data_IF_709568898676
#
_entry.id   IF_709568898676
#
_cell.length_a   1.000
_cell.length_b   1.000
_cell.length_c   1.000
_cell.angle_alpha   90.00
_cell.angle_beta   90.00
_cell.angle_gamma   90.00
#
_symmetry.space_group_name_H-M   'P 1'
#
loop_
_entity.id
_entity.type
_entity.pdbx_description
1 polymer ?
#
# COMPACT_ATOMS: atom_id res chain seq x y z
N UNK A 1 -19.76 16.07 22.09
CA UNK A 1 -18.37 15.39 22.31
C UNK A 1 -17.86 14.16 21.76
N UNK A 2 -18.60 13.16 21.46
CA UNK A 2 -18.30 11.69 21.51
C UNK A 2 -18.16 11.20 20.36
N UNK A 3 -17.54 11.95 18.72
CA UNK A 3 -17.43 11.17 17.43
C UNK A 3 -15.92 11.72 16.98
N UNK A 4 -15.08 12.64 17.76
CA UNK A 4 -14.00 12.62 17.23
C UNK A 4 -13.05 11.33 17.49
N UNK A 5 -13.20 10.91 18.57
CA UNK A 5 -12.48 9.79 19.08
C UNK A 5 -12.62 8.27 18.31
N UNK A 6 -13.62 8.63 17.97
CA UNK A 6 -14.24 7.15 17.12
C UNK A 6 -13.51 7.28 15.81
N UNK A 7 -12.94 8.37 15.16
CA UNK A 7 -12.15 8.91 14.15
C UNK A 7 -10.14 7.91 14.00
N UNK A 8 -10.33 8.19 15.32
CA UNK A 8 -8.66 7.32 14.88
C UNK A 8 -8.09 6.39 16.08
N UNK A 9 -7.64 5.76 16.06
CA UNK A 9 -6.56 4.33 16.55
C UNK A 9 -5.15 4.34 16.85
N UNK A 10 -4.98 3.91 17.93
CA UNK A 10 -3.24 4.26 18.28
C UNK A 10 -2.71 2.62 18.18
N UNK A 11 -2.33 1.99 17.09
CA UNK A 11 -1.65 1.12 16.96
C UNK A 11 0.09 1.38 17.48
N UNK A 12 0.17 0.28 17.89
CA UNK A 12 1.56 0.49 18.97
C UNK A 12 2.81 -0.73 18.78
N UNK A 13 4.15 -0.84 18.81
CA UNK A 13 4.90 -1.78 18.04
C UNK A 13 4.73 -2.64 19.28
N UNK A 14 5.01 -4.09 19.29
CA UNK A 14 5.26 -4.82 20.36
C UNK A 14 6.35 -4.33 21.62
N UNK A 15 7.15 -3.94 20.70
CA UNK A 15 8.20 -3.22 21.73
C UNK A 15 7.74 -1.89 22.63
N UNK A 16 6.77 -1.12 22.03
CA UNK A 16 6.06 -0.62 22.64
C UNK A 16 7.15 1.35 21.59
N UNK A 17 8.29 0.93 21.04
CA UNK A 17 9.06 2.63 20.88
C UNK A 17 7.80 2.84 20.04
N UNK A 18 7.28 2.39 18.71
CA UNK A 18 6.79 3.03 18.09
C UNK A 18 5.14 3.33 18.03
N UNK A 19 4.59 4.21 17.70
CA UNK A 19 3.37 4.21 17.69
C UNK A 19 2.65 5.31 16.21
N UNK A 20 1.62 4.39 15.80
CA UNK A 20 1.01 5.06 14.41
C UNK A 20 -0.10 5.46 14.83
N UNK A 21 -0.76 6.49 14.95
CA UNK A 21 -1.98 7.48 15.10
C UNK A 21 -2.69 6.98 13.54
N UNK A 22 -3.77 6.12 13.39
CA UNK A 22 -4.19 5.51 11.70
C UNK A 22 -5.81 6.28 12.13
N UNK A 23 -6.00 7.06 10.81
CA UNK A 23 -7.50 7.20 10.73
C UNK A 23 -8.10 5.85 10.61
N UNK A 24 -9.42 6.10 10.88
CA UNK A 24 -10.52 5.07 10.38
C UNK A 24 -11.25 5.49 9.48
N UNK A 25 -11.03 5.30 8.10
CA UNK A 25 -11.79 6.17 6.96
C UNK A 25 -12.79 5.62 6.16
N UNK A 26 -13.17 4.32 6.76
CA UNK A 26 -14.68 3.89 6.68
C UNK A 26 -14.90 2.68 7.65
N UNK A 27 -16.16 2.42 8.03
CA UNK A 27 -16.39 1.33 8.83
C UNK A 27 -17.76 0.80 8.76
N UNK A 28 -18.18 -1.11 8.38
CA UNK A 28 -19.63 -1.30 8.22
C UNK A 28 -19.25 -2.46 9.19
N UNK A 29 -20.60 -3.34 9.61
CA UNK A 29 -20.64 -4.10 10.39
C UNK A 29 -19.82 -5.46 10.34
N UNK A 30 -19.19 -5.90 8.88
CA UNK A 30 -18.33 -6.93 9.04
C UNK A 30 -16.79 -6.18 7.73
N UNK A 31 -16.43 -5.26 7.87
CA UNK A 31 -15.37 -4.62 7.67
C UNK A 31 -14.81 -3.28 8.47
N UNK A 32 -13.63 -2.78 8.17
CA UNK A 32 -13.17 -1.90 8.45
C UNK A 32 -11.65 -1.39 7.91
N UNK A 33 -11.81 -0.15 7.32
CA UNK A 33 -10.99 0.91 6.96
C UNK A 33 -9.61 1.41 7.63
N UNK A 34 -8.60 0.97 7.78
CA UNK A 34 -7.60 2.20 8.22
C UNK A 34 -6.56 2.84 7.20
N UNK A 35 -6.22 3.94 7.55
CA UNK A 35 -4.96 4.64 6.61
C UNK A 35 -4.06 4.34 7.44
N UNK A 36 -3.40 2.97 6.78
CA UNK A 36 -2.26 2.87 6.44
C UNK A 36 -0.95 3.80 6.57
N UNK A 37 -0.04 3.86 8.12
CA UNK A 37 1.34 5.24 7.71
C UNK A 37 1.79 4.35 6.79
N UNK A 38 3.37 5.61 6.58
CA UNK A 38 4.17 4.84 6.14
C UNK A 38 5.07 4.07 7.52
N UNK A 39 6.33 3.05 6.43
CA UNK A 39 7.37 2.53 7.90
C UNK A 39 6.22 1.31 8.70
N UNK A 40 4.86 0.79 7.65
CA UNK A 40 4.61 0.19 8.45
C UNK A 40 3.97 -0.85 7.53
N UNK A 41 3.97 -1.94 7.63
CA UNK A 41 3.92 -3.30 7.06
C UNK A 41 2.32 -3.10 7.22
N UNK A 42 1.19 -4.29 6.04
CA UNK A 42 -0.21 -4.49 6.60
C UNK A 42 0.61 -5.84 6.96
N UNK A 43 1.44 -6.84 6.75
CA UNK A 43 1.39 -8.51 6.91
C UNK A 43 2.80 -8.66 7.07
N UNK A 44 3.45 -9.24 7.27
CA UNK A 44 4.84 -9.50 7.75
C UNK A 44 5.55 -10.12 6.44
N UNK A 45 6.73 -9.15 6.33
CA UNK A 45 7.37 -9.49 5.15
C UNK A 45 8.74 -10.53 5.72
N UNK A 46 8.30 -11.41 4.94
CA UNK A 46 9.60 -12.56 5.21
C UNK A 46 11.34 -12.34 4.66
N UNK A 47 11.56 -11.38 3.90
CA UNK A 47 12.63 -10.91 3.56
C UNK A 47 13.11 -9.96 4.23
N UNK A 48 12.36 -9.01 5.49
CA UNK A 48 12.83 -8.07 6.37
C UNK A 48 11.94 -8.02 7.67
N UNK A 49 12.11 -9.49 8.41
CA UNK A 49 11.69 -9.66 9.76
C UNK A 49 11.60 -8.49 10.94
N UNK A 50 12.36 -7.42 10.68
CA UNK A 50 13.15 -6.75 11.78
C UNK A 50 11.57 -5.32 11.39
N UNK A 51 10.82 -5.53 10.55
CA UNK A 51 9.92 -4.41 9.91
C UNK A 51 8.37 -4.49 10.80
N UNK A 52 8.25 -3.85 11.44
CA UNK A 52 6.77 -3.55 11.71
C UNK A 52 5.59 -3.78 11.33
N UNK A 53 5.02 -4.69 11.38
CA UNK A 53 3.33 -4.70 10.49
C UNK A 53 2.11 -4.56 11.48
N UNK A 54 1.20 -4.38 10.96
CA UNK A 54 -0.19 -3.61 11.03
C UNK A 54 -0.90 -5.46 11.71
N UNK A 55 -0.69 -6.35 11.24
CA UNK A 55 -1.15 -8.01 11.36
C UNK A 55 -0.39 -8.11 13.01
N UNK A 56 0.32 -8.08 13.20
CA UNK A 56 0.98 -8.33 14.60
C UNK A 56 0.79 -7.67 15.48
N UNK A 57 0.43 -6.48 15.62
CA UNK A 57 0.20 -5.00 16.50
C UNK A 57 -1.80 -5.49 16.35
N UNK A 58 -2.15 -5.64 15.78
CA UNK A 58 -3.51 -5.82 15.62
C UNK A 58 -4.02 -7.50 16.58
N UNK A 59 -3.58 -8.53 16.29
CA UNK A 59 -3.49 -9.59 17.03
C UNK A 59 -3.16 -9.53 18.00
N UNK A 60 -2.25 -8.81 18.78
CA UNK A 60 -1.89 -8.28 20.00
C UNK A 60 -3.02 -7.75 20.73
N UNK A 61 -3.43 -6.71 19.51
CA UNK A 61 -4.50 -5.81 20.08
C UNK A 61 -5.72 -6.52 20.66
N UNK A 62 -6.08 -7.58 20.05
CA UNK A 62 -7.27 -8.79 20.07
C UNK A 62 -7.22 -9.61 21.54
N UNK A 63 -5.82 -10.13 21.61
CA UNK A 63 -5.46 -10.59 22.75
C UNK A 63 -5.25 -9.58 24.12
N UNK A 64 -5.01 -8.74 24.08
CA UNK A 64 -5.27 -7.90 25.30
C UNK A 64 -6.22 -7.28 25.30
N UNK A 65 -7.62 -7.10 24.15
CA UNK A 65 -8.83 -6.42 24.60
C UNK A 65 -8.30 -4.99 23.99
N UNK A 66 -7.57 -4.24 23.52
CA UNK A 66 -7.18 -3.20 23.17
C UNK A 66 -8.44 -1.99 23.50
N UNK A 67 -8.08 -0.85 24.42
CA UNK A 67 -9.66 -0.06 24.28
C UNK A 67 -10.72 -0.12 22.95
N UNK A 68 -9.90 0.12 21.63
CA UNK A 68 -10.06 0.99 20.57
C UNK A 68 -10.95 -0.53 20.07
N UNK A 69 -10.60 -1.87 20.03
CA UNK A 69 -10.85 -3.53 19.95
C UNK A 69 -12.62 -3.34 20.59
N UNK A 70 -12.99 -3.09 22.10
CA UNK A 70 -13.61 -3.29 22.84
C UNK A 70 -14.67 -2.40 22.26
N UNK A 71 -14.71 -1.33 21.91
CA UNK A 71 -15.35 0.44 22.25
C UNK A 71 -15.84 0.27 20.54
N UNK A 72 -15.76 -0.79 19.46
CA UNK A 72 -16.29 -1.66 18.69
C UNK A 72 -16.63 -2.85 18.38
N UNK A 73 -16.48 -3.81 19.63
CA UNK A 73 -16.92 -4.98 19.60
C UNK A 73 -16.01 -5.82 18.68
N UNK A 74 -14.75 -5.81 18.81
CA UNK A 74 -13.97 -6.24 17.33
C UNK A 74 -13.02 -7.22 18.09
N UNK A 75 -13.20 -8.77 17.94
CA UNK A 75 -12.43 -9.37 18.45
C UNK A 75 -11.89 -10.34 17.07
N UNK A 76 -12.33 -10.47 16.02
CA UNK A 76 -11.48 -11.18 14.53
C UNK A 76 -11.29 -9.54 13.77
N UNK A 77 -10.05 -9.35 13.53
CA UNK A 77 -9.44 -8.77 12.01
C UNK A 77 -8.42 -9.11 11.92
N UNK A 78 -8.66 -9.30 9.97
CA UNK A 78 -7.73 -9.85 9.39
C UNK A 78 -7.88 -9.12 7.95
N UNK A 79 -6.70 -8.97 7.37
CA UNK A 79 -6.63 -7.90 6.43
C UNK A 79 -6.82 -8.59 5.05
N UNK A 80 -7.74 -8.14 4.37
CA UNK A 80 -8.12 -8.04 2.84
C UNK A 80 -7.29 -7.55 1.67
N UNK A 81 -6.04 -6.68 1.62
CA UNK A 81 -4.93 -6.00 0.95
C UNK A 81 -3.65 -5.92 1.83
N UNK A 82 -2.81 -6.10 1.11
CA UNK A 82 -1.33 -5.90 1.35
C UNK A 82 -1.20 -4.87 0.35
N UNK A 83 -0.59 -3.72 1.55
CA UNK A 83 0.37 -2.36 1.00
C UNK A 83 1.72 -2.37 1.54
N UNK A 84 2.60 -2.28 0.36
CA UNK A 84 4.04 -2.21 0.84
C UNK A 84 4.65 -1.58 2.39
N UNK A 85 5.96 -1.74 2.66
CA UNK A 85 5.96 -0.98 3.63
C UNK A 85 6.21 0.77 3.88
N UNK A 86 6.60 0.87 2.52
CA UNK A 86 6.76 2.15 2.88
C UNK A 86 5.41 3.16 1.85
N UNK A 87 4.66 2.14 1.33
CA UNK A 87 3.38 2.94 0.80
C UNK A 87 2.07 2.96 1.73
N UNK A 88 1.53 4.32 1.79
CA UNK A 88 0.30 4.74 2.47
C UNK A 88 -1.21 4.68 1.82
N UNK A 89 -1.89 4.56 2.77
CA UNK A 89 -3.27 4.33 2.39
C UNK A 89 -4.60 3.56 2.47
N UNK A 90 -5.89 3.51 1.79
CA UNK A 90 -6.71 2.24 2.27
C UNK A 90 -6.30 0.92 2.68
N UNK A 91 -5.82 0.05 3.90
CA UNK A 91 -6.19 -1.27 4.43
C UNK A 91 -7.08 -1.62 4.48
N UNK A 92 -7.70 -2.23 4.07
CA UNK A 92 -9.36 -3.13 4.10
C UNK A 92 -9.01 -4.34 5.19
N UNK A 93 -9.84 -4.32 6.32
CA UNK A 93 -9.87 -5.43 7.04
C UNK A 93 -11.15 -6.35 7.05
N UNK A 94 -11.22 -7.20 7.45
CA UNK A 94 -12.83 -7.93 7.71
C UNK A 94 -12.69 -8.11 9.16
N UNK A 95 -13.58 -7.69 9.86
CA UNK A 95 -14.45 -7.82 10.88
C UNK A 95 -14.84 -9.58 11.61
N UNK A 96 -15.02 -10.29 10.64
CA UNK A 96 -15.19 -11.77 10.59
C UNK A 96 -14.80 -12.60 9.32
N UNK A 97 -15.01 -13.71 9.47
CA UNK A 97 -14.68 -14.48 8.35
C UNK A 97 -14.98 -14.05 6.74
N UNK A 98 -16.35 -14.18 7.32
CA UNK A 98 -17.52 -13.71 5.98
C UNK A 98 -16.79 -12.26 5.13
N UNK A 99 -16.93 -10.87 5.94
CA UNK A 99 -16.40 -9.78 5.70
C UNK A 99 -14.77 -9.66 4.84
N UNK A 100 -13.90 -10.66 5.56
CA UNK A 100 -12.56 -10.79 4.93
C UNK A 100 -12.67 -11.88 3.91
N UNK A 101 -13.53 -12.64 3.94
CA UNK A 101 -13.77 -13.04 2.53
C UNK A 101 -13.93 -12.58 1.09
N UNK A 102 -15.50 -11.84 1.51
CA UNK A 102 -15.89 -10.67 0.66
C UNK A 102 -15.17 -9.68 -0.10
N UNK A 103 -14.62 -9.22 1.35
CA UNK A 103 -13.35 -8.29 0.34
C UNK A 103 -12.18 -8.81 -0.47
N UNK A 104 -11.73 -10.03 0.43
CA UNK A 104 -11.03 -10.56 -0.65
C UNK A 104 -11.32 -10.88 -2.14
N UNK A 105 -12.52 -11.32 -2.32
CA UNK A 105 -12.96 -11.59 -3.53
C UNK A 105 -13.20 -10.39 -4.12
N UNK A 106 -13.74 -9.17 -3.43
CA UNK A 106 -13.73 -7.86 -3.89
C UNK A 106 -12.59 -7.64 -5.04
N UNK A 107 -11.75 -7.80 -3.72
CA UNK A 107 -10.45 -6.98 -4.46
C UNK A 107 -9.22 -7.67 -5.41
N UNK A 108 -9.57 -8.68 -5.78
CA UNK A 108 -8.62 -10.06 -6.64
C UNK A 108 -9.72 -10.19 -7.56
N UNK A 109 -10.89 -9.28 -7.61
CA UNK A 109 -11.75 -9.03 -8.71
C UNK A 109 -10.57 -8.50 -9.63
N UNK A 110 -10.87 -9.16 -11.24
CA UNK A 110 -9.97 -8.20 -12.22
C UNK A 110 -10.82 -7.27 -12.63
N UNK A 111 -11.97 -6.30 -11.59
CA UNK A 111 -12.31 -5.27 -12.25
C UNK A 111 -11.57 -3.92 -11.35
N UNK A 112 -10.90 -2.70 -12.10
CA UNK A 112 -10.73 -1.69 -11.40
C UNK A 112 -11.67 -1.11 -10.35
N UNK A 113 -10.80 -1.43 -8.92
CA UNK A 113 -11.31 -1.30 -7.59
C UNK A 113 -10.60 -0.45 -6.35
N UNK A 114 -8.98 -0.49 -7.31
CA UNK A 114 -8.32 0.18 -6.28
C UNK A 114 -7.65 0.90 -7.49
N UNK A 115 -6.83 2.11 -6.90
CA UNK A 115 -6.07 3.08 -7.91
C UNK A 115 -4.77 3.78 -6.39
N UNK A 116 -3.88 4.12 -7.02
CA UNK A 116 -2.97 5.12 -6.33
C UNK A 116 -2.47 5.69 -6.45
N UNK A 117 -2.17 6.98 -6.02
CA UNK A 117 -1.17 8.10 -6.59
C UNK A 117 0.30 7.82 -6.35
N UNK A 118 0.98 7.95 -7.37
CA UNK A 118 2.14 7.79 -7.12
C UNK A 118 2.80 9.29 -7.82
N UNK A 119 3.71 10.17 -7.42
CA UNK A 119 4.84 10.71 -8.17
C UNK A 119 6.05 10.28 -8.20
N UNK A 120 6.16 10.26 -9.44
CA UNK A 120 7.38 9.94 -10.29
C UNK A 120 8.52 10.98 -11.25
N UNK A 121 9.58 10.47 -11.13
CA UNK A 121 10.63 11.36 -12.11
C UNK A 121 9.98 11.16 -13.75
N UNK A 122 10.46 12.27 -14.36
CA UNK A 122 9.99 12.42 -15.59
C UNK A 122 8.27 12.83 -16.31
N UNK A 123 8.16 12.91 -17.50
CA UNK A 123 7.08 13.22 -17.89
C UNK A 123 6.44 11.88 -18.86
N UNK A 124 5.95 10.88 -18.78
CA UNK A 124 5.17 10.56 -20.01
C UNK A 124 4.60 11.19 -21.23
N UNK A 125 4.71 10.48 -22.37
CA UNK A 125 4.24 11.14 -23.64
C UNK A 125 2.98 11.42 -23.33
N UNK A 126 2.35 10.19 -22.94
CA UNK A 126 0.80 9.87 -23.49
C UNK A 126 0.27 10.09 -21.89
N UNK A 127 -1.41 10.92 -22.26
CA UNK A 127 -1.81 11.40 -20.99
C UNK A 127 -2.29 10.20 -20.35
N UNK A 128 -2.47 8.34 -20.84
CA UNK A 128 -3.05 7.19 -20.23
C UNK A 128 -2.07 6.59 -21.22
N UNK A 129 -1.91 5.68 -20.74
CA UNK A 129 -0.71 4.31 -20.77
C UNK A 129 -0.99 2.95 -19.86
N UNK A 130 -0.68 1.91 -20.73
CA UNK A 130 -1.17 0.89 -19.64
C UNK A 130 0.25 -0.01 -19.72
N UNK A 131 1.03 -0.75 -18.65
CA UNK A 131 1.84 -1.32 -18.97
C UNK A 131 1.35 -2.90 -18.30
N UNK A 132 1.23 -3.91 -20.09
CA UNK A 132 1.22 -5.58 -19.54
C UNK A 132 2.99 -5.81 -20.02
N UNK A 133 3.56 -5.76 -18.39
CA UNK A 133 4.97 -6.33 -18.64
C UNK A 133 4.44 -7.89 -17.18
N UNK A 134 5.23 -9.01 -17.66
CA UNK A 134 5.03 -9.95 -16.83
C UNK A 134 6.03 -10.25 -15.64
N UNK A 135 5.40 -10.14 -14.62
CA UNK A 135 6.63 -10.04 -13.08
C UNK A 135 6.98 -11.60 -13.16
N UNK A 136 8.20 -11.21 -12.04
CA UNK A 136 8.89 -12.40 -11.53
C UNK A 136 9.92 -11.60 -10.45
N UNK A 137 10.14 -12.61 -9.38
CA UNK A 137 11.23 -12.31 -8.02
C UNK A 137 12.60 -12.45 -9.14
N UNK A 138 13.32 -11.84 -8.38
CA UNK A 138 14.95 -12.03 -8.94
C UNK A 138 15.55 -12.56 -8.17
N UNK A 139 16.23 -13.35 -9.14
CA UNK A 139 17.36 -14.38 -8.49
C UNK A 139 17.70 -14.82 -7.09
N UNK A 140 18.85 -13.26 -7.20
CA UNK A 140 19.59 -13.12 -5.91
C UNK A 140 18.61 -12.44 -5.32
N UNK A 141 17.79 -11.59 -5.80
CA UNK A 141 16.93 -10.85 -4.25
C UNK A 141 15.80 -10.49 -4.36
N UNK A 142 14.86 -11.81 -3.97
CA UNK A 142 13.64 -12.50 -4.08
C UNK A 142 12.66 -11.27 -4.07
N UNK A 143 13.28 -10.68 -3.13
CA UNK A 143 12.37 -9.07 -2.43
C UNK A 143 12.13 -8.13 -3.73
N UNK A 144 12.81 -8.40 -4.84
CA UNK A 144 12.66 -7.35 -5.89
C UNK A 144 11.95 -7.90 -7.10
N UNK A 145 11.31 -7.28 -7.94
CA UNK A 145 10.38 -8.17 -8.86
C UNK A 145 10.92 -7.57 -10.00
N UNK A 146 10.94 -8.20 -11.16
CA UNK A 146 12.09 -7.67 -12.45
C UNK A 146 10.51 -8.63 -13.84
N UNK A 147 10.56 -7.65 -14.71
CA UNK A 147 9.97 -8.03 -16.20
C UNK A 147 10.86 -8.97 -16.27
N UNK A 148 9.92 -10.37 -16.82
CA UNK A 148 10.52 -11.74 -17.73
C UNK A 148 9.33 -12.01 -17.93
N UNK A 149 9.58 -12.53 -19.38
CA UNK A 149 8.48 -13.42 -20.16
C UNK A 149 7.77 -14.49 -19.39
N UNK A 150 8.97 -15.32 -18.61
CA UNK A 150 8.62 -16.77 -17.45
C UNK A 150 7.38 -15.82 -16.30
N UNK A 151 7.34 -14.54 -15.73
CA UNK A 151 6.86 -14.20 -14.88
C UNK A 151 5.26 -14.64 -14.56
N UNK A 152 4.21 -13.97 -13.97
CA UNK A 152 3.11 -14.25 -14.15
C UNK A 152 2.78 -12.65 -14.46
N UNK A 153 1.52 -13.14 -15.36
CA UNK A 153 1.05 -11.99 -15.72
C UNK A 153 0.18 -10.77 -14.86
N UNK A 154 0.61 -9.42 -15.24
CA UNK A 154 0.62 -8.39 -14.56
C UNK A 154 0.09 -7.01 -15.19
N UNK A 155 -0.54 -6.61 -15.07
CA UNK A 155 -1.31 -5.04 -16.02
C UNK A 155 -1.77 -4.05 -15.08
N UNK A 156 -0.94 -3.21 -15.14
CA UNK A 156 -1.19 -1.62 -14.46
C UNK A 156 -1.84 -0.84 -15.37
N UNK A 157 -3.11 -0.03 -15.20
CA UNK A 157 -3.40 1.06 -16.54
C UNK A 157 -2.92 2.49 -15.49
N UNK A 158 -2.57 2.96 -16.11
CA UNK A 158 -1.84 4.62 -15.39
C UNK A 158 -2.68 5.88 -16.41
N UNK A 159 -2.58 6.91 -15.79
CA UNK A 159 -3.39 8.48 -16.05
C UNK A 159 -2.69 9.42 -15.49
N UNK A 160 -2.43 10.32 -15.90
CA UNK A 160 -1.68 11.65 -15.72
C UNK A 160 -2.62 12.56 -14.97
N UNK A 161 -2.48 12.72 -13.86
CA UNK A 161 -3.32 13.55 -12.73
C UNK A 161 -2.14 15.45 -12.95
N UNK A 162 -1.27 15.15 -13.21
CA UNK A 162 -0.34 16.70 -13.11
C UNK A 162 0.95 16.29 -13.20
N UNK A 163 1.01 17.23 -14.06
CA UNK A 163 2.52 17.58 -14.95
C UNK A 163 3.50 18.35 -14.19
N UNK A 164 4.67 18.39 -13.54
CA UNK A 164 5.38 19.45 -12.85
C UNK A 164 6.76 19.22 -13.42
N UNK A 165 7.69 19.86 -13.04
CA UNK A 165 9.15 20.27 -13.96
C UNK A 165 10.05 18.95 -13.66
N UNK A 166 10.18 18.14 -14.54
CA UNK A 166 10.94 16.74 -14.77
C UNK A 166 9.68 15.59 -13.45
N UNK A 167 8.86 15.85 -13.01
CA UNK A 167 7.88 14.81 -12.07
C UNK A 167 6.50 14.60 -12.69
N UNK A 168 6.22 13.63 -12.70
CA UNK A 168 4.54 13.78 -13.00
C UNK A 168 3.64 12.99 -11.91
N UNK A 169 2.75 13.26 -11.43
CA UNK A 169 2.10 13.11 -10.55
C UNK A 169 0.56 11.72 -11.47
N UNK A 170 0.74 10.42 -11.08
CA UNK A 170 0.24 9.63 -11.90
C UNK A 170 -0.70 9.01 -11.04
N UNK A 171 -2.16 8.56 -11.49
CA UNK A 171 -2.96 7.68 -10.73
C UNK A 171 -2.53 6.30 -11.00
N UNK A 172 -2.52 5.37 -10.75
CA UNK A 172 -2.10 4.10 -11.01
C UNK A 172 -3.07 2.95 -10.51
N UNK A 173 -3.61 2.03 -11.81
CA UNK A 173 -4.57 1.34 -11.59
C UNK A 173 -4.56 0.15 -11.81
N UNK A 174 -3.88 -0.73 -10.75
CA UNK A 174 -3.73 -1.96 -11.29
C UNK A 174 -4.73 -3.13 -11.33
N UNK A 175 -4.70 -3.59 -12.30
CA UNK A 175 -5.53 -4.46 -12.95
C UNK A 175 -5.44 -6.12 -12.19
N UNK A 176 -4.33 -6.35 -11.71
CA UNK A 176 -3.93 -7.82 -11.29
C UNK A 176 -3.72 -7.43 -10.17
N UNK A 177 -3.29 -8.19 -8.92
CA UNK A 177 -2.61 -7.58 -7.92
C UNK A 177 -1.06 -8.55 -7.55
N UNK A 178 0.36 -8.35 -7.58
CA UNK A 178 1.20 -8.53 -7.51
C UNK A 178 2.06 -7.74 -6.95
N UNK A 179 3.21 -8.09 -6.10
CA UNK A 179 4.34 -7.56 -5.31
C UNK A 179 4.86 -6.62 -5.79
N UNK A 180 4.96 -5.26 -5.39
CA UNK A 180 5.47 -4.52 -6.16
C UNK A 180 5.26 -3.74 -7.18
N UNK A 181 4.17 -3.92 -8.10
CA UNK A 181 3.39 -4.20 -9.33
C UNK A 181 3.69 -2.87 -10.23
N UNK A 182 2.87 -2.00 -9.23
CA UNK A 182 3.25 -0.76 -9.54
C UNK A 182 4.44 0.27 -9.99
N UNK A 183 5.44 -0.14 -8.65
CA UNK A 183 6.94 -0.15 -8.81
C UNK A 183 7.40 -0.17 -10.05
N UNK A 184 7.65 -1.60 -10.00
CA UNK A 184 8.27 -2.17 -11.16
C UNK A 184 8.00 -2.13 -12.49
N UNK A 185 6.64 -1.86 -12.60
CA UNK A 185 6.14 -1.34 -14.25
C UNK A 185 6.99 0.22 -14.12
N UNK A 186 6.71 0.99 -13.52
CA UNK A 186 6.85 2.20 -13.57
C UNK A 186 8.85 2.02 -13.55
N UNK A 187 9.26 1.83 -12.77
CA UNK A 187 10.63 1.37 -13.11
C UNK A 187 11.27 0.92 -14.04
N UNK A 188 10.82 -0.29 -15.24
CA UNK A 188 10.67 -0.38 -16.46
C UNK A 188 10.00 0.31 -17.44
N UNK A 189 9.65 1.13 -17.07
CA UNK A 189 9.35 2.91 -17.74
C UNK A 189 9.86 4.08 -17.99
N UNK A 190 10.98 3.56 -17.21
CA UNK A 190 11.68 4.79 -16.79
C UNK A 190 11.30 6.15 -16.39
N UNK A 191 10.30 5.75 -15.47
CA UNK A 191 9.58 7.11 -15.24
C UNK A 191 9.18 6.42 -13.33
N UNK A 192 10.23 6.15 -12.91
CA UNK A 192 10.29 5.72 -11.15
C UNK A 192 10.24 6.58 -10.25
N UNK A 193 9.39 5.73 -9.23
CA UNK A 193 8.22 6.53 -8.47
C UNK A 193 9.60 7.37 -7.45
N UNK A 194 9.42 8.61 -7.14
CA UNK A 194 10.20 9.57 -6.30
C UNK A 194 10.42 9.01 -4.72
N UNK A 195 11.55 8.84 -4.39
CA UNK A 195 12.09 7.94 -3.47
C UNK A 195 12.12 6.71 -3.62
N UNK A 196 12.18 6.49 -4.54
CA UNK A 196 11.86 4.60 -5.04
C UNK A 196 13.32 4.17 -5.02
N UNK A 197 14.08 3.54 -4.04
CA UNK A 197 15.26 2.92 -3.88
C UNK A 197 15.89 1.56 -4.97
N UNK A 198 14.83 1.08 -4.98
CA UNK A 198 14.65 -0.25 -5.27
C UNK A 198 14.64 -0.06 -6.95
N UNK A 199 13.67 0.70 -7.65
CA UNK A 199 13.32 0.75 -8.77
C UNK A 199 14.08 1.31 -9.43
N UNK A 200 14.97 2.48 -8.97
CA UNK A 200 15.76 3.73 -9.94
C UNK A 200 15.63 4.63 -9.29
N UNK A 201 14.49 5.21 -8.31
CA UNK A 201 13.62 6.20 -7.98
C UNK A 201 14.92 7.21 -6.84
N UNK A 202 15.22 8.34 -7.25
CA UNK A 202 15.66 9.36 -6.37
C UNK A 202 15.35 10.11 -5.74
N UNK A 203 15.51 10.83 -4.78
CA UNK A 203 15.06 11.77 -3.33
C UNK A 203 14.48 12.82 -4.35
N UNK A 204 13.37 13.70 -3.88
CA UNK A 204 12.76 14.75 -4.30
C UNK A 204 14.37 15.90 -3.37
N UNK A 205 14.98 16.61 -3.94
CA UNK A 205 15.46 17.67 -3.27
C UNK A 205 14.55 18.76 -3.18
N UNK A 206 14.20 19.64 -1.84
CA UNK A 206 13.52 20.65 -1.77
C UNK A 206 14.46 22.00 -2.52
N UNK A 207 15.84 21.37 -2.62
CA UNK A 207 16.86 22.74 -2.75
C UNK A 207 16.78 22.91 -4.50
N UNK A 208 16.55 21.77 -4.84
CA UNK A 208 16.91 21.29 -6.38
C UNK A 208 15.31 22.22 -7.46
N UNK A 209 14.18 22.24 -5.87
CA UNK A 209 13.02 22.87 -7.06
C UNK A 209 12.83 24.02 -6.76
N UNK A 210 13.34 25.44 -5.12
CA UNK A 210 13.96 26.20 -5.32
C UNK A 210 14.84 26.98 -5.99
N UNK A 211 14.65 27.09 -7.27
CA UNK A 211 15.62 28.27 -7.48
C UNK A 211 15.01 29.83 -7.23
N UNK A 212 16.26 29.92 -6.43
CA UNK A 212 16.55 31.72 -6.24
C UNK A 212 15.87 32.43 -7.41
#
# INVERSE_FOLDING_TARGET
MSDKNKKFIHLTSHTHELSWKTEVIGEADTWICLNKQTHLGTEHDHHHQDRPHMQAIVEQDIKRQAGWMRERGIDYLKPANILDFETTGASLWGKNESGALALKDCIHSEKPNRFFHALVHGSPEEEQFEVDLRLTPHRFQPWIMKASKEGKKTVTQFEVLEKFQGYTLLKCIPVTERYHQVRAHLGCRQLPVVGDAIYGGGLLMLSEMKRN
#
